data_IF_255544515875
#
_entry.id   IF_255544515875
#
_cell.length_a   1.000
_cell.length_b   1.000
_cell.length_c   1.000
_cell.angle_alpha   90.00
_cell.angle_beta   90.00
_cell.angle_gamma   90.00
#
_symmetry.space_group_name_H-M   'P 1'
#
loop_
_entity.id
_entity.type
_entity.pdbx_description
1 polymer ?
#
# COMPACT_ATOMS: atom_id res chain seq x y z
N UNK A 1 28.75 -23.54 -11.64
CA UNK A 1 27.55 -24.08 -10.38
C UNK A 1 27.65 -23.52 -9.14
N UNK A 2 28.74 -23.06 -9.08
CA UNK A 2 29.08 -22.78 -7.06
C UNK A 2 28.32 -21.43 -6.86
N UNK A 3 28.52 -20.52 -7.70
CA UNK A 3 28.26 -18.83 -7.44
C UNK A 3 26.53 -18.76 -7.45
N UNK A 4 25.79 -19.66 -8.46
CA UNK A 4 24.41 -19.69 -7.72
C UNK A 4 24.19 -20.41 -6.64
N UNK A 5 24.63 -21.45 -6.29
CA UNK A 5 24.61 -22.17 -5.03
C UNK A 5 24.85 -21.49 -3.69
N UNK A 6 26.10 -20.66 -3.80
CA UNK A 6 26.43 -19.70 -2.39
C UNK A 6 25.36 -18.47 -2.52
N UNK A 7 24.93 -17.89 -3.87
CA UNK A 7 24.05 -16.86 -3.78
C UNK A 7 22.42 -17.50 -2.82
N UNK A 8 21.84 -18.54 -3.26
CA UNK A 8 20.96 -19.47 -2.55
C UNK A 8 21.12 -19.64 -1.29
N UNK A 9 22.59 -20.11 -1.04
CA UNK A 9 22.99 -20.50 0.18
C UNK A 9 22.50 -19.04 1.40
N UNK A 10 23.05 -17.89 1.06
CA UNK A 10 23.23 -16.79 1.33
C UNK A 10 21.65 -15.73 1.79
N UNK A 11 20.94 -16.00 0.68
CA UNK A 11 19.79 -15.61 0.49
C UNK A 11 18.76 -16.41 1.07
N UNK A 12 18.91 -17.86 1.66
CA UNK A 12 18.53 -18.60 2.27
C UNK A 12 18.53 -18.37 3.84
N UNK A 13 20.04 -17.94 4.08
CA UNK A 13 20.38 -17.78 5.77
C UNK A 13 19.04 -16.46 5.87
N UNK A 14 19.32 -15.25 4.83
CA UNK A 14 18.86 -14.00 5.36
C UNK A 14 17.24 -14.08 5.49
N UNK A 15 16.65 -15.07 4.59
CA UNK A 15 15.08 -15.37 4.57
C UNK A 15 15.14 -16.29 5.93
N UNK A 16 15.79 -16.94 6.69
CA UNK A 16 15.61 -17.98 7.83
C UNK A 16 15.38 -16.75 9.15
N UNK A 17 16.57 -15.28 9.30
CA UNK A 17 16.72 -14.74 9.70
C UNK A 17 15.12 -13.52 9.93
N UNK A 18 15.35 -13.11 8.24
CA UNK A 18 14.12 -12.16 8.03
C UNK A 18 14.13 -10.65 9.04
N UNK A 19 15.53 -9.93 8.82
CA UNK A 19 15.66 -8.98 8.92
C UNK A 19 15.62 -8.00 8.43
N UNK A 20 14.25 -7.16 9.62
CA UNK A 20 13.80 -5.74 9.22
C UNK A 20 12.95 -6.12 8.25
N UNK A 21 12.35 -7.37 8.39
CA UNK A 21 10.64 -7.58 7.41
C UNK A 21 10.03 -6.87 8.26
N UNK A 22 9.86 -6.92 9.35
CA UNK A 22 8.41 -6.09 10.27
C UNK A 22 8.56 -4.87 9.79
N UNK A 23 9.51 -4.33 9.82
CA UNK A 23 9.44 -2.62 9.08
C UNK A 23 8.97 -2.15 7.42
N UNK A 24 9.86 -3.50 6.77
CA UNK A 24 9.51 -3.26 5.37
C UNK A 24 7.99 -3.58 5.36
N UNK A 25 7.19 -4.61 5.45
CA UNK A 25 5.95 -4.69 5.38
C UNK A 25 5.03 -4.23 6.34
N UNK A 26 5.56 -3.40 7.21
CA UNK A 26 4.16 -2.56 7.99
C UNK A 26 3.23 -1.83 7.11
N UNK A 27 2.37 -2.08 8.09
CA UNK A 27 0.72 -1.23 7.07
C UNK A 27 0.78 0.23 7.71
N UNK A 28 0.94 1.03 6.35
CA UNK A 28 0.44 2.63 6.44
C UNK A 28 -0.70 2.25 6.53
N UNK A 29 -1.88 2.76 8.00
CA UNK A 29 -3.32 3.02 8.04
C UNK A 29 -3.51 4.27 7.94
N UNK A 30 -4.91 4.55 7.11
CA UNK A 30 -5.27 5.64 6.76
C UNK A 30 -6.27 5.49 8.50
N UNK A 31 -5.27 6.91 9.14
CA UNK A 31 -5.99 7.15 10.65
C UNK A 31 -7.30 7.71 10.95
N UNK A 32 -7.88 7.22 11.95
CA UNK A 32 -9.32 6.89 12.04
C UNK A 32 -9.84 7.59 13.10
N UNK A 33 -10.70 8.31 13.66
CA UNK A 33 -11.04 9.03 14.69
C UNK A 33 -12.68 8.65 15.03
N UNK A 34 -12.77 8.56 16.19
CA UNK A 34 -14.62 8.74 16.48
C UNK A 34 -15.23 9.05 15.89
N UNK A 35 -16.42 8.17 15.47
CA UNK A 35 -17.66 8.97 14.71
C UNK A 35 -18.93 9.21 16.02
N UNK A 36 -18.67 10.46 16.20
CA UNK A 36 -19.53 11.25 17.07
C UNK A 36 -20.96 10.81 16.49
N UNK A 37 -21.99 10.84 15.32
CA UNK A 37 -23.01 10.10 15.17
C UNK A 37 -23.20 9.41 14.32
N UNK A 38 -23.81 8.18 14.38
CA UNK A 38 -24.42 7.32 13.18
C UNK A 38 -25.41 7.95 12.08
N UNK A 39 -25.33 7.79 11.17
CA UNK A 39 -26.80 9.07 10.39
C UNK A 39 -27.42 7.95 10.44
N UNK A 40 -28.91 7.97 9.92
CA UNK A 40 -29.60 6.81 9.80
C UNK A 40 -29.60 6.72 8.13
N UNK A 41 -28.86 5.81 7.92
CA UNK A 41 -29.20 5.40 6.36
C UNK A 41 -30.30 4.58 5.35
N UNK A 42 -30.83 5.46 4.19
CA UNK A 42 -32.10 4.74 3.70
C UNK A 42 -31.02 3.41 2.84
N UNK A 43 -31.00 2.58 3.11
CA UNK A 43 -30.63 1.25 2.37
C UNK A 43 -30.81 1.07 1.21
N UNK A 44 -29.87 1.32 0.31
CA UNK A 44 -30.36 0.38 -1.19
C UNK A 44 -30.33 -0.79 -0.86
N UNK A 45 -31.00 -2.05 -1.51
CA UNK A 45 -31.17 -3.40 -1.99
C UNK A 45 -29.97 -4.02 -2.24
N UNK A 46 -29.38 -3.32 -3.26
CA UNK A 46 -28.01 -3.70 -3.79
C UNK A 46 -27.01 -3.34 -2.87
N UNK A 47 -26.75 -2.91 -1.61
CA UNK A 47 -25.70 -2.92 -1.06
C UNK A 47 -25.04 -4.09 0.07
N UNK A 48 -24.46 -5.05 -0.64
CA UNK A 48 -23.47 -5.70 0.01
C UNK A 48 -23.31 -5.93 2.00
N UNK A 49 -22.58 -4.90 1.74
CA UNK A 49 -21.93 -4.27 2.90
C UNK A 49 -21.89 -3.10 2.93
N UNK A 50 -21.94 -2.22 4.39
CA UNK A 50 -21.88 -0.75 4.88
C UNK A 50 -20.37 -0.32 5.68
N UNK A 51 -19.93 0.29 5.49
CA UNK A 51 -18.79 0.91 6.60
C UNK A 51 -18.64 2.37 6.84
N UNK A 52 -18.74 2.74 8.02
CA UNK A 52 -18.88 4.44 8.01
C UNK A 52 -17.14 4.39 9.04
N UNK A 53 -16.51 4.98 8.62
CA UNK A 53 -15.56 5.51 9.40
C UNK A 53 -15.10 7.25 9.02
N UNK A 54 -14.25 7.64 9.89
CA UNK A 54 -14.40 8.96 10.05
C UNK A 54 -12.51 9.16 9.66
N UNK A 55 -12.02 9.95 9.23
CA UNK A 55 -10.83 10.32 8.81
C UNK A 55 -10.62 11.95 8.66
N UNK A 56 -9.52 12.75 8.99
CA UNK A 56 -9.26 13.82 8.67
C UNK A 56 -10.24 14.95 7.80
N UNK A 57 -10.60 13.99 6.82
CA UNK A 57 -11.68 14.69 5.32
C UNK A 57 -13.09 14.73 6.13
N UNK A 58 -13.27 14.61 7.05
CA UNK A 58 -14.78 14.27 7.93
C UNK A 58 -15.25 12.44 7.74
N UNK A 59 -16.57 12.57 7.51
CA UNK A 59 -17.31 11.06 7.79
C UNK A 59 -17.46 10.25 6.17
N UNK A 60 -16.98 8.71 6.29
CA UNK A 60 -16.55 8.33 4.74
C UNK A 60 -17.84 7.00 4.96
N UNK A 61 -18.90 7.08 3.39
CA UNK A 61 -19.55 6.10 3.41
C UNK A 61 -18.92 5.20 2.53
N UNK A 62 -18.56 4.39 2.77
CA UNK A 62 -18.24 2.81 2.17
C UNK A 62 -19.04 2.20 2.03
N UNK A 63 -19.43 1.86 0.67
CA UNK A 63 -20.00 0.95 0.23
C UNK A 63 -19.87 -0.53 -0.44
N UNK A 64 -20.05 -1.61 -0.58
CA UNK A 64 -19.80 -2.81 -0.92
C UNK A 64 -20.69 -3.21 -1.88
N UNK A 65 -20.68 -3.12 -3.38
CA UNK A 65 -21.79 -4.00 -4.03
C UNK A 65 -21.08 -5.25 -5.40
N UNK A 66 -21.88 -5.16 -5.91
CA UNK A 66 -21.63 -6.42 -6.94
C UNK A 66 -20.53 -6.03 -7.54
N UNK A 67 -20.32 -4.24 -7.99
CA UNK A 67 -19.22 -4.11 -8.56
C UNK A 67 -17.91 -3.96 -7.83
N UNK A 68 -17.98 -4.05 -6.48
CA UNK A 68 -17.27 -3.81 -5.60
C UNK A 68 -16.96 -2.66 -4.78
N UNK A 69 -15.85 -2.03 -4.18
CA UNK A 69 -16.21 -0.84 -3.08
C UNK A 69 -15.93 0.15 -3.89
N UNK A 70 -17.08 1.18 -3.40
CA UNK A 70 -17.29 2.73 -3.95
C UNK A 70 -17.38 3.51 -2.18
N UNK A 71 -16.71 4.64 -2.18
CA UNK A 71 -17.36 5.69 -1.59
C UNK A 71 -18.60 6.50 -2.50
N UNK A 72 -19.18 6.47 -1.14
CA UNK A 72 -20.56 7.51 -1.27
C UNK A 72 -20.95 8.73 -0.74
N UNK A 73 -21.36 9.55 -1.09
CA UNK A 73 -21.79 11.01 -0.46
C UNK A 73 -22.82 10.89 0.42
N UNK A 74 -22.29 11.22 2.03
CA UNK A 74 -23.74 10.82 3.08
C UNK A 74 -24.87 11.07 2.70
N UNK A 75 -24.95 12.21 2.05
CA UNK A 75 -26.20 13.26 2.12
C UNK A 75 -26.94 12.93 0.70
N UNK A 76 -26.12 12.95 -0.60
CA UNK A 76 -26.59 12.76 -1.88
C UNK A 76 -26.74 11.37 -2.30
N UNK A 77 -26.32 10.33 -1.45
CA UNK A 77 -25.74 8.79 -1.95
C UNK A 77 -25.16 8.48 -3.29
N UNK A 78 -24.67 9.72 -4.10
CA UNK A 78 -24.11 9.35 -5.03
C UNK A 78 -22.48 9.00 -5.18
N UNK A 79 -22.00 8.46 -5.66
CA UNK A 79 -20.19 7.55 -5.70
C UNK A 79 -19.24 8.90 -6.17
N UNK A 80 -18.60 8.57 -5.52
CA UNK A 80 -17.12 9.77 -5.43
C UNK A 80 -16.04 9.02 -5.83
N UNK A 81 -15.93 9.04 -6.72
CA UNK A 81 -14.96 8.27 -7.77
C UNK A 81 -14.01 8.36 -7.77
N UNK A 82 -13.30 9.17 -7.34
CA UNK A 82 -11.93 10.12 -7.20
C UNK A 82 -11.71 11.43 -5.81
N UNK A 83 -10.78 11.36 -5.18
CA UNK A 83 -10.55 12.20 -4.27
C UNK A 83 -9.53 13.42 -4.98
N UNK A 84 -9.90 14.35 -4.75
CA UNK A 84 -9.38 15.63 -4.91
C UNK A 84 -7.93 15.64 -4.15
N UNK A 85 -6.66 16.18 -5.03
CA UNK A 85 -5.31 16.50 -4.63
C UNK A 85 -5.19 16.83 -3.11
N UNK A 86 -5.55 17.72 -2.95
CA UNK A 86 -5.45 18.36 -1.59
C UNK A 86 -5.90 17.28 -0.37
N UNK A 87 -7.34 16.89 -0.85
CA UNK A 87 -7.89 15.37 0.23
C UNK A 87 -6.48 14.17 0.39
N UNK A 88 -6.07 13.98 -1.17
CA UNK A 88 -4.65 13.22 -1.22
C UNK A 88 -3.73 13.33 0.11
N UNK A 89 -3.68 14.44 0.16
CA UNK A 89 -2.54 15.25 0.48
C UNK A 89 -2.90 14.85 1.98
N UNK A 90 -3.89 15.56 2.66
CA UNK A 90 -4.04 15.82 3.95
C UNK A 90 -4.61 14.10 4.52
N UNK A 91 -5.05 13.50 4.06
CA UNK A 91 -5.16 11.99 4.15
C UNK A 91 -3.81 10.94 4.80
N UNK A 92 -2.69 11.54 3.66
CA UNK A 92 -1.46 10.73 3.54
C UNK A 92 -0.53 11.88 4.76
N UNK A 93 -0.51 13.33 4.98
CA UNK A 93 -0.07 13.90 5.89
C UNK A 93 -0.26 13.19 7.74
N UNK A 94 -1.84 13.01 7.49
CA UNK A 94 -2.27 12.18 8.76
C UNK A 94 -2.20 11.03 9.01
N UNK A 95 -1.55 10.34 8.20
CA UNK A 95 -1.31 8.70 8.10
C UNK A 95 0.52 8.72 8.40
N UNK A 96 0.98 9.74 7.69
CA UNK A 96 2.79 9.38 7.91
C UNK A 96 2.69 9.86 9.12
N UNK A 97 2.55 10.84 9.43
CA UNK A 97 2.62 11.62 11.39
C UNK A 97 3.17 10.98 12.39
N UNK A 98 2.22 9.40 11.97
CA UNK A 98 2.74 8.47 13.29
C UNK A 98 4.22 7.96 12.98
N UNK A 99 5.36 8.44 11.94
CA UNK A 99 6.00 8.13 11.89
C UNK A 99 7.29 9.07 10.77
N UNK A 100 7.42 9.81 11.58
CA UNK A 100 7.97 11.07 10.62
C UNK A 100 9.63 10.96 10.00
N UNK A 101 10.31 10.20 11.28
CA UNK A 101 11.21 9.55 10.48
C UNK A 101 11.31 8.50 9.62
N UNK A 102 10.51 7.80 9.58
CA UNK A 102 10.44 6.59 8.10
C UNK A 102 9.81 7.34 6.88
N UNK A 103 8.76 8.19 6.86
CA UNK A 103 7.89 8.81 5.65
C UNK A 103 8.87 10.23 5.48
N UNK A 104 8.89 10.97 6.09
CA UNK A 104 9.40 11.99 6.03
C UNK A 104 8.69 13.02 5.52
N UNK A 105 8.99 13.67 4.65
CA UNK A 105 7.93 14.92 3.52
C UNK A 105 7.25 14.49 2.63
N UNK A 106 5.97 14.92 2.44
CA UNK A 106 5.91 14.42 0.70
C UNK A 106 6.54 15.11 -0.28
N UNK A 107 6.73 14.40 -1.27
CA UNK A 107 8.32 15.31 -2.43
C UNK A 107 7.24 15.30 -3.76
N UNK A 108 6.31 14.22 -3.64
CA UNK A 108 5.39 14.52 -4.84
C UNK A 108 3.71 13.81 -5.15
N UNK A 109 2.71 13.98 -5.71
CA UNK A 109 1.85 13.71 -5.69
C UNK A 109 1.08 13.53 -6.75
N UNK A 110 0.48 12.46 -7.28
CA UNK A 110 0.36 12.02 -8.96
C UNK A 110 -1.03 11.05 -8.89
N UNK A 111 -2.39 11.81 -8.59
CA UNK A 111 -3.59 10.86 -9.05
C UNK A 111 -3.40 10.44 -7.48
N UNK A 112 -3.36 9.32 -7.23
CA UNK A 112 -3.37 8.11 -5.80
C UNK A 112 -2.07 7.57 -5.19
N UNK A 113 -1.05 7.86 -6.31
CA UNK A 113 0.10 7.74 -5.58
C UNK A 113 0.83 8.93 -4.94
N UNK A 114 2.02 9.14 -4.17
CA UNK A 114 2.56 9.95 -3.40
C UNK A 114 3.78 8.99 -3.01
N UNK A 115 5.04 10.31 -3.57
CA UNK A 115 6.20 9.90 -3.17
C UNK A 115 6.89 10.27 -1.89
N UNK A 116 7.26 10.14 -1.03
CA UNK A 116 8.07 11.14 0.05
C UNK A 116 9.35 11.14 -0.36
N UNK A 117 10.25 11.64 0.57
CA UNK A 117 11.74 12.18 0.26
C UNK A 117 12.75 11.05 0.70
N UNK A 118 12.29 10.45 1.78
CA UNK A 118 12.49 8.87 2.17
C UNK A 118 12.71 7.89 0.83
N UNK A 119 12.04 8.49 -0.37
CA UNK A 119 11.63 7.19 -1.66
C UNK A 119 10.71 6.15 -1.24
N UNK A 120 9.85 6.57 0.21
CA UNK A 120 8.60 5.57 0.52
C UNK A 120 7.34 6.25 -0.88
N UNK A 121 7.15 4.81 -1.21
CA UNK A 121 5.91 5.50 -2.26
C UNK A 121 5.10 4.78 -1.70
N UNK A 122 3.81 5.34 -1.79
CA UNK A 122 2.13 5.04 -1.35
C UNK A 122 1.26 5.64 -2.16
N UNK A 123 0.22 4.64 -2.03
CA UNK A 123 -0.51 4.79 -3.07
C UNK A 123 -1.71 4.25 -2.34
N UNK A 124 -2.59 5.24 -2.52
CA UNK A 124 -4.05 5.11 -1.77
C UNK A 124 -5.41 4.41 -2.60
N UNK A 125 -5.82 3.21 -1.75
CA UNK A 125 -6.72 2.79 -2.81
C UNK A 125 -8.19 3.76 -2.50
N UNK A 126 -8.54 4.70 -2.75
CA UNK A 126 -9.77 5.42 -2.50
C UNK A 126 -11.27 4.67 -1.76
N UNK A 127 -11.83 3.88 -2.54
CA UNK A 127 -12.77 3.05 -2.53
C UNK A 127 -12.59 2.54 -1.33
N UNK A 128 -11.60 1.72 -0.91
CA UNK A 128 -11.28 0.86 0.75
C UNK A 128 -11.06 1.84 1.81
N UNK A 129 -10.57 3.00 1.46
CA UNK A 129 -9.34 4.13 2.34
C UNK A 129 -8.34 3.04 2.91
N UNK A 130 -8.00 2.55 2.33
CA UNK A 130 -6.45 2.25 2.55
C UNK A 130 -5.49 2.35 1.79
N UNK A 131 -4.58 2.54 2.51
CA UNK A 131 -2.88 2.94 1.88
C UNK A 131 -2.32 1.36 1.64
N UNK A 132 -1.14 1.67 0.55
CA UNK A 132 -0.27 0.91 0.29
C UNK A 132 0.93 1.46 0.08
N UNK A 133 2.20 1.01 0.95
CA UNK A 133 3.49 1.13 0.91
C UNK A 133 4.31 0.57 0.72
N UNK A 134 5.56 0.98 0.00
CA UNK A 134 7.07 0.58 -0.17
C UNK A 134 7.92 1.20 -0.12
N UNK A 135 8.79 0.79 0.85
CA UNK A 135 10.17 1.83 0.76
C UNK A 135 11.24 1.25 0.00
N UNK A 136 12.46 1.66 0.77
CA UNK A 136 13.75 0.96 0.07
C UNK A 136 14.02 -0.07 0.92
N UNK A 137 13.64 -0.77 1.95
CA UNK A 137 13.57 -1.90 2.86
C UNK A 137 12.92 -3.05 2.09
N UNK A 138 11.48 -2.87 1.71
CA UNK A 138 10.81 -3.61 0.89
C UNK A 138 11.60 -3.55 -0.71
N UNK A 139 11.92 -2.96 -1.06
CA UNK A 139 12.90 -3.12 -2.32
C UNK A 139 13.85 -4.02 -2.20
N UNK A 140 14.75 -3.67 -1.40
CA UNK A 140 15.76 -4.81 -1.03
C UNK A 140 15.60 -6.51 -0.55
N UNK A 141 14.21 -6.19 0.12
CA UNK A 141 13.91 -7.74 -0.04
C UNK A 141 13.30 -8.51 -0.98
N UNK A 142 12.49 -7.83 -2.24
CA UNK A 142 12.54 -7.82 -3.32
C UNK A 142 14.05 -8.39 -4.32
N UNK A 143 15.14 -7.29 -4.26
CA UNK A 143 16.03 -8.21 -4.69
C UNK A 143 16.76 -9.24 -4.20
N UNK A 144 16.50 -9.84 -2.72
CA UNK A 144 17.01 -10.74 -2.09
C UNK A 144 16.16 -11.66 -2.62
N UNK A 145 14.75 -12.18 -3.49
CA UNK A 145 14.16 -12.56 -3.62
C UNK A 145 14.38 -13.26 -5.00
N UNK A 146 14.62 -12.09 -5.98
CA UNK A 146 15.20 -12.00 -7.18
C UNK A 146 16.85 -13.14 -7.41
N UNK A 147 17.13 -12.69 -6.52
CA UNK A 147 18.42 -13.44 -6.47
C UNK A 147 18.22 -14.75 -6.19
N UNK A 148 17.58 -15.02 -4.89
CA UNK A 148 17.64 -16.35 -4.61
C UNK A 148 16.98 -17.57 -5.59
N UNK A 149 15.70 -16.91 -6.43
CA UNK A 149 15.39 -17.49 -7.19
C UNK A 149 15.45 -17.97 -8.91
N UNK A 150 17.07 -16.92 -9.11
CA UNK A 150 17.96 -16.98 -10.13
C UNK A 150 17.51 -15.75 -10.90
N UNK A 151 16.41 -14.76 -10.87
CA UNK A 151 15.99 -13.48 -11.48
C UNK A 151 16.92 -12.76 -11.95
N UNK A 152 18.25 -13.09 -11.97
CA UNK A 152 19.10 -11.98 -11.77
C UNK A 152 18.43 -10.83 -12.75
N UNK A 153 18.88 -10.88 -14.41
CA UNK A 153 18.49 -9.95 -15.55
C UNK A 153 16.71 -9.46 -15.52
N UNK A 154 16.11 -10.44 -15.39
CA UNK A 154 14.35 -9.92 -15.10
C UNK A 154 14.07 -10.87 -16.64
N UNK A 155 15.12 -11.55 -17.15
CA UNK A 155 14.87 -12.31 -18.61
C UNK A 155 15.00 -13.84 -18.79
N UNK A 156 13.75 -14.40 -18.23
CA UNK A 156 13.64 -15.56 -18.10
C UNK A 156 15.00 -16.59 -18.88
N UNK A 157 14.70 -16.10 -20.09
CA UNK A 157 16.20 -17.02 -21.44
C UNK A 157 17.34 -16.73 -20.59
N UNK A 158 17.88 -15.21 -20.45
CA UNK A 158 19.18 -15.12 -19.84
C UNK A 158 19.43 -15.45 -18.46
N UNK A 159 18.66 -15.40 -17.47
CA UNK A 159 18.45 -16.21 -16.09
C UNK A 159 18.72 -18.10 -16.30
N UNK A 160 18.13 -18.06 -17.17
CA UNK A 160 18.01 -19.72 -17.20
C UNK A 160 19.64 -20.38 -17.57
N UNK A 161 20.14 -19.73 -18.91
CA UNK A 161 21.25 -19.91 -19.16
C UNK A 161 22.85 -19.57 -18.27
N UNK A 162 22.42 -18.33 -17.41
CA UNK A 162 23.33 -17.66 -16.65
C UNK A 162 23.19 -18.93 -14.77
N UNK A 163 21.83 -19.40 -14.80
CA UNK A 163 21.39 -20.48 -13.44
C UNK A 163 22.28 -21.84 -14.56
N UNK A 164 22.56 -21.85 -15.71
CA UNK A 164 23.36 -23.61 -16.19
C UNK A 164 25.03 -22.67 -16.47
N UNK A 165 25.34 -21.94 -16.76
CA UNK A 165 26.58 -21.64 -16.95
C UNK A 165 27.23 -21.15 -15.68
N UNK A 166 27.03 -20.59 -14.63
CA UNK A 166 27.47 -20.12 -13.40
C UNK A 166 27.54 -20.82 -12.42
#
# INVERSE_FOLDING_TARGET
MILPFISWAVTGGYFFIKPGYKAAYESLNVKTYPLALVPKLNHDKTWLEVRLMRSILGVHLLVKSDKGWQQHDLHTLKVIDKPLKAQVESLTLDAIAINPHRYGKIKSIQGLDVITDTDTRITLNWPQMRFYQQGKDTDFINKMYQIHYLQWTGIKALDDVLGFLV
#
